data_IF_691673238742
#
_entry.id   IF_691673238742
#
_cell.length_a   1.000
_cell.length_b   1.000
_cell.length_c   1.000
_cell.angle_alpha   90.00
_cell.angle_beta   90.00
_cell.angle_gamma   90.00
#
_symmetry.space_group_name_H-M   'P 1'
#
loop_
_entity.id
_entity.type
_entity.pdbx_description
1 polymer ?
#
# COMPACT_ATOMS: atom_id res chain seq x y z
N UNK A 1 17.01 -20.28 -17.03
CA UNK A 1 17.97 -20.61 -15.90
C UNK A 1 18.34 -19.80 -14.69
N UNK A 2 17.45 -18.61 -15.02
CA UNK A 2 16.75 -17.63 -14.35
C UNK A 2 15.82 -18.11 -13.18
N UNK A 3 14.91 -18.87 -13.27
CA UNK A 3 13.70 -19.22 -12.28
C UNK A 3 14.18 -20.63 -11.50
N UNK A 4 15.32 -21.06 -12.10
CA UNK A 4 15.82 -22.30 -11.43
C UNK A 4 16.63 -21.34 -10.24
N UNK A 5 16.78 -20.50 -10.29
CA UNK A 5 18.00 -19.94 -8.98
C UNK A 5 17.14 -19.42 -7.95
N UNK A 6 15.69 -18.94 -8.71
CA UNK A 6 15.08 -18.13 -7.20
C UNK A 6 14.27 -19.26 -6.77
N UNK A 7 13.57 -20.62 -7.00
CA UNK A 7 13.03 -21.75 -6.66
C UNK A 7 14.69 -21.81 -5.40
N UNK A 8 16.32 -21.87 -6.23
CA UNK A 8 16.97 -22.75 -5.19
C UNK A 8 17.13 -21.72 -3.52
N UNK A 9 17.02 -20.38 -4.02
CA UNK A 9 16.87 -19.38 -3.00
C UNK A 9 15.63 -19.32 -1.72
N UNK A 10 14.73 -19.63 -2.52
CA UNK A 10 13.43 -19.85 -1.64
C UNK A 10 13.45 -21.21 -0.75
N UNK A 11 14.54 -22.17 -0.92
CA UNK A 11 14.93 -23.45 -0.51
C UNK A 11 15.55 -23.36 0.74
N UNK A 12 16.49 -22.03 0.77
CA UNK A 12 17.82 -22.13 1.86
C UNK A 12 17.44 -20.80 1.88
N UNK A 13 17.00 -20.14 3.69
CA UNK A 13 17.19 -19.60 4.25
C UNK A 13 18.23 -19.56 5.63
N UNK A 14 19.08 -18.94 6.00
CA UNK A 14 20.49 -19.05 6.83
C UNK A 14 19.98 -19.31 8.31
N UNK A 15 18.56 -19.39 8.37
CA UNK A 15 18.23 -19.93 9.62
C UNK A 15 17.70 -21.21 9.61
N UNK A 16 17.58 -22.15 8.90
CA UNK A 16 16.85 -23.62 8.75
C UNK A 16 15.25 -23.54 8.61
N UNK A 17 14.82 -22.59 8.19
CA UNK A 17 13.32 -22.35 7.73
C UNK A 17 12.97 -22.34 6.16
N UNK A 18 13.36 -23.02 5.55
CA UNK A 18 12.55 -22.41 4.03
C UNK A 18 11.20 -21.77 4.25
N UNK A 19 11.17 -20.41 4.13
CA UNK A 19 9.74 -20.08 4.03
C UNK A 19 9.54 -20.12 2.07
N UNK A 20 9.05 -21.06 2.51
CA UNK A 20 7.99 -21.17 0.89
C UNK A 20 6.76 -20.62 1.23
N UNK A 21 7.24 -19.43 -0.03
CA UNK A 21 6.05 -18.39 -0.06
C UNK A 21 4.90 -18.95 -1.08
N UNK A 22 3.92 -18.48 -0.59
CA UNK A 22 2.45 -19.02 -1.23
C UNK A 22 2.72 -18.89 -2.83
N UNK A 23 2.17 -20.00 -3.64
CA UNK A 23 2.29 -20.00 -4.81
C UNK A 23 2.03 -18.39 -5.67
N UNK A 24 1.01 -17.66 -5.09
CA UNK A 24 0.63 -16.50 -5.27
C UNK A 24 1.68 -15.40 -5.64
N UNK A 25 1.83 -15.56 -4.22
CA UNK A 25 3.12 -14.41 -3.45
C UNK A 25 4.00 -14.54 -4.46
N UNK A 26 4.99 -15.95 -4.84
CA UNK A 26 6.04 -16.28 -5.20
C UNK A 26 5.88 -16.26 -6.77
N UNK A 27 4.81 -15.79 -7.28
CA UNK A 27 4.64 -15.68 -9.26
C UNK A 27 4.89 -14.04 -8.81
N UNK A 28 4.14 -13.56 -8.16
CA UNK A 28 4.07 -11.86 -7.97
C UNK A 28 6.00 -11.25 -7.67
N UNK A 29 6.17 -12.10 -7.00
CA UNK A 29 7.74 -11.58 -6.22
C UNK A 29 8.76 -11.82 -7.70
N UNK A 30 8.56 -13.18 -8.28
CA UNK A 30 9.09 -13.60 -9.68
C UNK A 30 9.08 -12.70 -10.96
N UNK A 31 7.42 -12.37 -11.07
CA UNK A 31 7.75 -11.50 -12.05
C UNK A 31 8.34 -10.23 -11.84
N UNK A 32 8.20 -9.55 -10.56
CA UNK A 32 8.36 -8.16 -10.27
C UNK A 32 10.21 -8.16 -10.32
N UNK A 33 10.97 -9.64 -9.99
CA UNK A 33 12.04 -9.21 -10.52
C UNK A 33 12.95 -9.11 -11.67
N UNK A 34 12.18 -10.39 -12.50
CA UNK A 34 12.06 -10.93 -13.73
C UNK A 34 12.14 -8.88 -14.93
N UNK A 35 11.40 -8.34 -14.27
CA UNK A 35 11.00 -7.41 -15.26
C UNK A 35 12.13 -6.27 -14.50
N UNK A 36 12.85 -5.68 -13.11
CA UNK A 36 13.30 -4.73 -12.86
C UNK A 36 14.54 -5.15 -12.23
N UNK A 37 15.34 -6.04 -11.83
CA UNK A 37 16.51 -6.53 -11.11
C UNK A 37 17.41 -5.92 -12.23
N UNK A 38 17.22 -5.87 -13.28
CA UNK A 38 18.88 -5.51 -14.08
C UNK A 38 18.38 -3.58 -14.50
N UNK A 39 17.33 -3.37 -13.76
CA UNK A 39 17.28 -1.56 -13.54
C UNK A 39 18.62 -1.17 -13.24
N UNK A 40 19.25 0.12 -13.22
CA UNK A 40 19.81 1.30 -12.09
C UNK A 40 18.35 1.58 -11.11
N UNK A 41 18.75 1.17 -9.82
CA UNK A 41 17.84 1.51 -8.30
C UNK A 41 16.54 0.44 -8.41
N UNK A 42 17.05 -1.26 -9.02
CA UNK A 42 15.63 -1.62 -8.80
C UNK A 42 14.84 -2.19 -7.80
N UNK A 43 15.12 -1.73 -6.85
CA UNK A 43 14.53 -2.18 -5.07
C UNK A 43 13.04 -1.08 -5.44
N UNK A 44 12.98 -0.14 -5.52
CA UNK A 44 11.77 0.82 -5.55
C UNK A 44 10.86 0.09 -6.81
N UNK A 45 10.99 0.20 -7.99
CA UNK A 45 10.08 -0.82 -8.85
C UNK A 45 9.89 -2.31 -8.66
N UNK A 46 10.83 -2.67 -7.79
CA UNK A 46 10.29 -4.09 -7.69
C UNK A 46 9.28 -4.28 -6.71
N UNK A 47 9.49 -3.53 -5.19
CA UNK A 47 8.49 -3.38 -4.36
C UNK A 47 7.24 -2.48 -4.99
N UNK A 48 6.95 -1.67 -6.02
CA UNK A 48 5.65 -1.39 -6.27
C UNK A 48 4.97 -2.42 -7.30
N UNK A 49 5.96 -2.87 -7.84
CA UNK A 49 5.58 -4.27 -8.72
C UNK A 49 4.68 -5.38 -7.66
N UNK A 50 5.09 -5.52 -6.59
CA UNK A 50 4.67 -6.58 -5.77
C UNK A 50 4.00 -6.03 -4.93
N UNK A 51 3.67 -4.73 -4.57
CA UNK A 51 2.27 -4.02 -3.65
C UNK A 51 1.43 -4.32 -5.30
N UNK A 52 1.47 -3.57 -6.31
CA UNK A 52 0.58 -3.71 -7.13
C UNK A 52 -0.41 -4.89 -7.67
N UNK A 53 0.52 -6.04 -7.50
CA UNK A 53 0.29 -8.17 -7.68
C UNK A 53 -0.80 -8.15 -6.58
N UNK A 54 0.11 -7.51 -5.15
CA UNK A 54 -0.69 -8.40 -4.12
C UNK A 54 -1.46 -7.39 -3.06
N UNK A 55 -1.65 -5.62 -3.40
CA UNK A 55 -2.04 -5.01 -2.67
C UNK A 55 -1.46 -4.58 -1.29
N UNK A 56 0.02 -5.11 -1.69
CA UNK A 56 1.03 -5.41 -0.66
C UNK A 56 2.43 -5.84 -0.28
N UNK A 57 2.98 -5.42 0.13
CA UNK A 57 4.57 -5.90 0.08
C UNK A 57 4.66 -7.05 1.27
N UNK A 58 4.34 -8.45 1.66
CA UNK A 58 4.33 -9.47 2.43
C UNK A 58 5.96 -9.68 2.98
N UNK A 59 6.25 -9.32 4.36
CA UNK A 59 7.61 -9.79 4.79
C UNK A 59 7.88 -10.71 4.32
N UNK A 60 8.20 -11.91 4.16
CA UNK A 60 8.52 -13.13 3.88
C UNK A 60 9.18 -12.91 2.83
N UNK A 61 8.30 -12.08 1.45
CA UNK A 61 9.38 -11.49 0.16
C UNK A 61 10.54 -10.81 0.64
N UNK A 62 10.48 -9.97 1.44
CA UNK A 62 12.13 -9.19 1.58
C UNK A 62 13.22 -10.08 1.57
N UNK A 63 13.39 -11.60 2.23
CA UNK A 63 14.50 -12.06 2.12
C UNK A 63 15.02 -12.37 0.55
N UNK A 64 14.07 -13.03 -0.10
CA UNK A 64 13.77 -13.09 -1.88
C UNK A 64 14.24 -11.55 -2.35
N UNK A 65 13.59 -10.46 -2.40
CA UNK A 65 14.48 -9.47 -2.85
C UNK A 65 15.61 -8.64 -2.35
N UNK A 66 16.26 -9.10 -1.77
CA UNK A 66 17.35 -8.36 -0.53
C UNK A 66 18.16 -9.45 -1.39
N UNK A 67 18.18 -10.80 -1.37
CA UNK A 67 18.71 -11.71 -2.31
C UNK A 67 19.00 -11.70 -3.64
N UNK A 68 17.96 -10.97 -4.14
CA UNK A 68 18.15 -11.62 -5.34
C UNK A 68 18.75 -9.94 -5.99
N UNK A 69 18.95 -9.27 -5.52
CA UNK A 69 19.64 -7.51 -5.62
C UNK A 69 20.94 -7.43 -4.78
N UNK A 70 21.57 -8.34 -3.86
CA UNK A 70 22.73 -8.29 -3.54
C UNK A 70 22.85 -7.64 -1.98
N UNK A 71 21.43 -7.24 -1.56
CA UNK A 71 21.21 -6.43 -0.50
C UNK A 71 20.73 -7.42 0.34
N UNK A 72 20.86 -6.75 2.19
CA UNK A 72 20.29 -7.21 3.46
C UNK A 72 19.09 -7.13 3.55
N UNK A 73 18.13 -7.87 3.94
CA UNK A 73 16.95 -7.75 4.67
C UNK A 73 17.12 -6.87 5.37
N UNK A 74 17.55 -6.15 5.96
CA UNK A 74 17.57 -4.95 6.80
C UNK A 74 17.29 -3.80 6.26
N UNK A 75 18.26 -3.66 4.99
CA UNK A 75 17.98 -2.42 3.90
C UNK A 75 16.99 -2.67 3.31
N UNK A 76 16.08 -3.60 2.77
CA UNK A 76 14.87 -3.84 2.16
C UNK A 76 13.99 -3.58 3.00
N UNK A 77 13.95 -3.92 4.26
CA UNK A 77 13.05 -3.72 5.60
C UNK A 77 12.80 -2.23 5.25
N UNK A 78 14.02 -1.51 5.73
CA UNK A 78 14.32 -0.59 5.82
C UNK A 78 13.81 0.70 4.84
N UNK A 79 13.62 0.74 3.79
CA UNK A 79 13.36 1.18 2.48
C UNK A 79 11.49 1.29 2.88
N UNK A 80 11.42 -0.07 2.76
CA UNK A 80 9.41 -0.49 3.08
C UNK A 80 9.04 -0.07 4.09
N UNK A 81 10.18 0.20 5.33
CA UNK A 81 8.97 0.82 6.64
C UNK A 81 9.20 2.54 6.19
N UNK A 82 10.25 3.15 5.30
CA UNK A 82 10.48 4.34 5.28
C UNK A 82 9.30 5.26 4.12
N UNK A 83 9.52 4.42 3.09
CA UNK A 83 7.97 4.80 2.71
C UNK A 83 6.90 4.50 2.96
N UNK A 84 6.23 5.65 3.33
CA UNK A 84 4.47 5.14 4.06
C UNK A 84 3.55 4.68 2.69
N UNK A 85 3.90 4.82 1.31
CA UNK A 85 3.11 3.85 0.23
C UNK A 85 3.17 2.50 0.40
N UNK A 86 4.59 1.91 0.82
CA UNK A 86 3.93 0.93 1.02
C UNK A 86 3.23 -0.03 2.11
N UNK A 87 2.72 -1.42 2.30
CA UNK A 87 2.23 -1.84 3.20
C UNK A 87 2.63 -2.82 3.21
N UNK A 88 2.58 -3.39 4.84
CA UNK A 88 2.66 -4.67 5.10
C UNK A 88 2.14 -5.74 5.20
N UNK A 89 0.79 -5.23 5.29
CA UNK A 89 -0.78 -6.02 5.16
C UNK A 89 -1.29 -5.77 4.22
N UNK A 90 -2.36 -6.96 3.72
CA UNK A 90 -3.29 -6.35 2.34
C UNK A 90 -4.39 -5.41 3.06
N UNK A 91 -4.60 -4.52 2.20
CA UNK A 91 -5.34 -3.29 2.68
C UNK A 91 -6.83 -3.92 2.47
N UNK A 92 -7.73 -3.11 3.24
CA UNK A 92 -9.42 -3.42 2.62
C UNK A 92 -9.37 -3.64 1.11
N UNK A 93 -10.91 -3.71 0.70
CA UNK A 93 -11.44 -3.88 -0.36
C UNK A 93 -11.26 -2.43 -1.05
N UNK A 94 -11.27 -1.31 -0.42
CA UNK A 94 -11.49 0.43 -0.86
C UNK A 94 -10.19 0.82 0.34
N UNK A 95 -9.37 1.56 -0.47
CA UNK A 95 -8.46 2.72 0.46
C UNK A 95 -9.26 4.36 -0.17
N UNK A 96 -9.61 4.55 1.02
CA UNK A 96 -9.99 6.08 1.16
C UNK A 96 -8.56 6.79 1.62
N UNK A 97 -8.31 7.73 1.12
CA UNK A 97 -7.10 8.70 1.56
C UNK A 97 -7.88 10.20 1.42
N UNK A 98 -7.53 10.59 2.86
CA UNK A 98 -7.97 11.84 3.19
C UNK A 98 -6.64 12.57 2.92
N UNK A 99 -7.00 14.10 2.57
CA UNK A 99 -5.95 14.67 2.13
C UNK A 99 -5.54 15.38 3.31
N UNK A 100 -3.97 15.80 4.22
CA UNK A 100 -3.90 16.50 5.11
C UNK A 100 -2.79 17.41 5.00
N UNK A 101 -3.14 18.15 3.23
CA UNK A 101 -1.92 19.35 3.16
C UNK A 101 -2.53 20.63 3.84
N UNK A 102 -1.69 21.70 3.84
CA UNK A 102 -2.00 22.97 4.33
C UNK A 102 -3.39 23.47 3.53
N UNK A 103 -3.50 23.40 2.35
CA UNK A 103 -4.60 23.88 1.54
C UNK A 103 -6.14 23.08 2.26
N UNK A 104 -6.06 22.04 2.43
CA UNK A 104 -7.01 21.32 2.76
C UNK A 104 -7.02 21.39 4.22
N UNK A 105 -6.27 21.53 5.04
CA UNK A 105 -6.39 21.53 6.48
C UNK A 105 -7.35 23.18 6.72
N UNK A 106 -6.83 24.33 5.90
CA UNK A 106 -7.38 25.42 5.83
C UNK A 106 -8.63 25.28 5.42
N UNK A 107 -9.29 24.94 4.93
CA UNK A 107 -10.67 24.15 4.28
C UNK A 107 -11.23 23.38 5.02
N UNK A 108 -10.96 22.83 6.27
CA UNK A 108 -11.67 22.13 7.26
C UNK A 108 -11.14 20.86 7.15
N UNK A 109 -9.96 20.28 6.79
CA UNK A 109 -9.89 18.77 6.57
C UNK A 109 -9.94 17.97 7.93
N UNK A 110 -9.24 18.88 8.99
CA UNK A 110 -8.86 18.64 10.59
C UNK A 110 -10.64 18.10 11.05
N UNK A 111 -11.90 18.31 10.37
CA UNK A 111 -13.05 18.47 10.64
C UNK A 111 -13.00 16.97 9.95
N UNK A 112 -12.90 16.48 8.96
CA UNK A 112 -13.40 15.47 7.79
C UNK A 112 -12.43 14.64 8.48
N UNK A 113 -11.05 14.77 9.22
CA UNK A 113 -10.52 13.36 9.37
C UNK A 113 -11.17 13.25 10.50
N UNK A 114 -11.93 13.95 11.65
CA UNK A 114 -12.32 13.59 12.90
C UNK A 114 -13.15 12.52 12.51
N UNK A 115 -14.33 13.55 11.52
CA UNK A 115 -15.39 12.96 11.26
C UNK A 115 -14.97 11.15 10.72
N UNK A 116 -14.61 11.30 9.87
CA UNK A 116 -14.06 9.70 9.21
C UNK A 116 -13.69 8.78 10.22
N UNK A 117 -12.63 9.14 11.39
CA UNK A 117 -12.16 8.33 11.89
C UNK A 117 -13.19 7.75 13.42
N UNK A 118 -13.85 8.59 13.23
CA UNK A 118 -15.39 8.00 14.47
C UNK A 118 -16.14 7.71 13.54
N UNK A 119 -16.45 7.33 12.34
CA UNK A 119 -17.76 6.93 11.31
C UNK A 119 -17.28 5.59 10.94
N UNK A 120 -15.70 5.19 10.54
CA UNK A 120 -15.27 4.08 10.14
C UNK A 120 -14.86 3.51 11.36
N UNK A 121 -14.83 4.09 12.76
CA UNK A 121 -13.86 2.84 13.99
C UNK A 121 -12.13 2.74 13.28
N UNK A 122 -11.93 3.69 13.21
CA UNK A 122 -10.88 3.60 12.70
C UNK A 122 -9.61 4.53 12.55
N UNK A 123 -8.05 4.40 13.29
CA UNK A 123 -7.16 5.30 12.70
C UNK A 123 -6.74 5.29 11.19
N UNK A 124 -6.20 6.19 11.11
CA UNK A 124 -5.41 6.17 10.12
C UNK A 124 -4.23 4.65 9.84
N UNK A 125 -4.12 4.74 8.70
CA UNK A 125 -2.87 2.92 8.39
C UNK A 125 -3.94 1.58 8.39
N UNK A 126 -5.31 1.63 9.04
CA UNK A 126 -6.21 0.78 10.03
C UNK A 126 -7.59 0.30 8.90
N UNK A 127 -7.43 -1.15 8.82
CA UNK A 127 -8.93 -1.29 8.28
C UNK A 127 -10.06 -1.62 8.60
N UNK A 128 -11.59 -1.36 8.48
CA UNK A 128 -12.85 -1.52 9.14
C UNK A 128 -12.62 -3.04 9.35
N UNK A 129 -13.28 -3.24 10.30
CA UNK A 129 -13.77 -4.80 10.78
C UNK A 129 -14.00 -5.89 9.97
N UNK A 130 -15.21 -5.41 9.09
CA UNK A 130 -15.78 -6.01 8.11
C UNK A 130 -14.53 -6.27 6.57
N UNK A 131 -13.42 -5.68 6.86
CA UNK A 131 -12.08 -5.38 5.73
C UNK A 131 -13.03 -4.53 4.19
N UNK A 132 -13.62 -3.70 4.40
CA UNK A 132 -14.62 -3.02 3.60
C UNK A 132 -13.55 -1.67 3.22
N UNK A 133 -12.69 -1.08 4.32
CA UNK A 133 -12.29 0.12 3.97
C UNK A 133 -10.98 0.62 4.67
N UNK A 134 -9.99 0.36 3.91
CA UNK A 134 -8.58 1.31 4.52
C UNK A 134 -9.13 2.84 4.74
N UNK A 135 -8.43 3.52 5.75
CA UNK A 135 -8.47 4.76 6.00
C UNK A 135 -6.78 5.61 6.20
N UNK A 136 -6.30 6.24 4.95
CA UNK A 136 -5.00 6.71 4.77
C UNK A 136 -4.88 8.36 4.76
N UNK A 137 -4.26 8.76 4.96
CA UNK A 137 -3.28 10.20 4.85
C UNK A 137 -2.66 10.14 4.01
N UNK A 138 -2.95 11.58 3.03
CA UNK A 138 -2.28 11.85 1.88
C UNK A 138 -2.01 13.45 1.99
N UNK A 139 -0.38 14.02 1.31
CA UNK A 139 -0.15 15.27 1.96
C UNK A 139 0.26 16.06 0.70
N UNK A 140 -1.34 15.97 -0.40
CA UNK A 140 -1.86 16.47 -1.37
C UNK A 140 -2.41 16.03 -2.82
N UNK A 141 -3.42 15.79 -2.85
CA UNK A 141 -3.81 15.26 -4.46
C UNK A 141 -3.98 16.41 -5.50
N UNK A 142 -3.45 17.56 -5.76
CA UNK A 142 -3.18 18.22 -6.59
C UNK A 142 -4.59 19.84 -6.60
N UNK A 143 -5.75 19.14 -5.96
CA UNK A 143 -6.73 19.98 -5.89
C UNK A 143 -7.37 20.65 -4.82
N UNK A 144 -5.96 21.29 -4.58
CA UNK A 144 -6.30 22.28 -3.41
C UNK A 144 -7.32 23.53 -3.74
N UNK A 145 -7.54 23.91 -4.65
CA UNK A 145 -8.50 24.60 -5.09
C UNK A 145 -10.41 24.09 -4.88
N UNK A 146 -10.65 22.75 -4.34
CA UNK A 146 -11.55 21.97 -4.11
C UNK A 146 -11.53 21.20 -2.74
N UNK A 147 -10.61 21.81 -1.83
CA UNK A 147 -10.47 21.02 -0.73
C UNK A 147 -11.92 21.17 -0.03
N UNK A 148 -11.80 20.41 1.39
CA UNK A 148 -11.23 19.20 1.29
C UNK A 148 -11.02 18.05 0.36
N UNK A 149 -10.23 17.23 0.65
CA UNK A 149 -10.18 15.91 -1.00
C UNK A 149 -10.00 14.44 -0.46
N UNK A 150 -10.54 13.81 -0.89
CA UNK A 150 -10.95 12.59 -0.81
C UNK A 150 -10.29 11.80 -2.03
N UNK A 151 -9.47 10.64 -1.86
CA UNK A 151 -9.46 9.93 -2.91
C UNK A 151 -9.58 8.45 -2.67
N UNK A 152 -10.83 7.83 -3.61
CA UNK A 152 -10.97 6.16 -3.37
C UNK A 152 -10.52 6.02 -4.41
N UNK A 153 -9.88 4.64 -3.97
CA UNK A 153 -9.11 4.07 -5.00
C UNK A 153 -7.55 4.44 -5.36
N UNK A 154 -7.58 4.03 -6.62
CA UNK A 154 -6.64 5.06 -7.42
C UNK A 154 -6.84 6.53 -8.24
N UNK A 155 -8.13 6.37 -8.76
CA UNK A 155 -8.74 7.91 -9.63
C UNK A 155 -10.01 8.34 -9.09
N UNK A 156 -10.42 7.92 -8.10
CA UNK A 156 -11.89 8.29 -8.09
C UNK A 156 -11.62 9.48 -7.14
N UNK A 157 -11.15 10.97 -7.32
CA UNK A 157 -11.10 11.97 -6.62
C UNK A 157 -12.27 13.04 -6.52
N UNK A 158 -12.55 13.35 -4.95
CA UNK A 158 -13.41 13.91 -4.67
C UNK A 158 -12.94 15.18 -3.84
N UNK A 159 -13.52 16.44 -4.18
CA UNK A 159 -13.18 17.33 -3.87
C UNK A 159 -14.36 18.08 -2.81
N UNK A 160 -14.21 19.11 -2.31
CA UNK A 160 -15.39 19.94 -0.94
C UNK A 160 -16.15 18.63 -0.64
N UNK A 161 -15.45 18.06 0.03
CA UNK A 161 -15.89 16.91 0.85
C UNK A 161 -15.83 17.47 2.42
N UNK A 162 -17.48 17.48 2.91
CA UNK A 162 -17.79 18.16 4.05
C UNK A 162 -18.32 16.42 4.69
N UNK A 163 -18.63 15.98 6.05
CA UNK A 163 -19.17 15.02 6.95
C UNK A 163 -20.31 14.42 5.79
N UNK A 164 -21.48 15.15 5.46
CA UNK A 164 -22.19 14.40 4.84
C UNK A 164 -21.63 13.89 3.57
N UNK A 165 -21.05 14.39 2.82
CA UNK A 165 -20.05 13.59 1.45
C UNK A 165 -19.35 12.77 1.65
N UNK A 166 -18.53 12.70 2.74
CA UNK A 166 -18.33 11.44 3.09
C UNK A 166 -18.66 10.40 3.82
N UNK A 167 -19.67 10.32 4.16
CA UNK A 167 -21.03 9.43 4.31
C UNK A 167 -21.23 8.61 3.46
N UNK A 168 -21.93 9.95 2.15
CA UNK A 168 -22.14 8.95 0.96
C UNK A 168 -20.94 8.30 -0.24
N UNK A 169 -19.72 9.05 0.58
CA UNK A 169 -18.65 8.55 -0.38
C UNK A 169 -18.30 7.02 -0.09
N UNK A 170 -18.28 6.84 1.06
CA UNK A 170 -17.63 5.07 2.32
C UNK A 170 -19.33 4.31 1.84
N UNK A 171 -20.33 5.02 1.83
CA UNK A 171 -21.60 4.09 1.53
C UNK A 171 -21.89 3.53 0.51
N UNK A 172 -21.32 4.34 -0.94
CA UNK A 172 -21.31 4.11 -2.21
C UNK A 172 -20.14 2.86 -2.05
N UNK A 173 -19.03 3.21 -2.23
CA UNK A 173 -17.99 2.31 -1.58
C UNK A 173 -17.98 1.11 -1.56
N UNK A 174 -18.83 0.81 0.11
CA UNK A 174 -19.31 0.03 1.09
C UNK A 174 -20.30 -1.22 -0.25
N UNK A 175 -21.00 -0.32 -0.70
CA UNK A 175 -22.07 -0.89 -1.95
C UNK A 175 -21.31 -1.45 -3.10
N UNK A 176 -20.15 -1.28 -3.09
CA UNK A 176 -20.02 -1.57 -4.53
C UNK A 176 -19.08 -3.03 -4.29
N UNK A 177 -19.59 -3.97 -4.92
CA UNK A 177 -19.41 -5.50 -4.36
C UNK A 177 -18.49 -6.28 -5.30
#
# INVERSE_FOLDING_TARGET
MKRARIDAVLKTDGAGRAATLPAPMRAAVQDALAAHRDAPGALLPILHAVQDALGHVPADSLAVIAHELNLTRAEVHGVVTFYHHFRSTPPGRHVVRICRAEACQARGARALEAHAKRVLGIDFHETTADGAVTLEPVYCLGNCGCGPSVLVGHDELHGRVDAARFDEIVGAARAAL
#
